data_IF_242413308389
#
_entry.id   IF_242413308389
#
_cell.length_a   1.000
_cell.length_b   1.000
_cell.length_c   1.000
_cell.angle_alpha   90.00
_cell.angle_beta   90.00
_cell.angle_gamma   90.00
#
_symmetry.space_group_name_H-M   'P 1'
#
loop_
_entity.id
_entity.type
_entity.pdbx_description
1 polymer ?
#
# COMPACT_ATOMS: atom_id res chain seq x y z
N UNK A 1 19.44 0.43 10.85
CA UNK A 1 18.17 -0.30 10.58
C UNK A 1 18.21 -1.43 9.82
N UNK A 2 17.61 -2.42 10.58
CA UNK A 2 17.38 -3.86 10.13
C UNK A 2 16.38 -3.75 8.73
N UNK A 3 16.83 -4.21 7.81
CA UNK A 3 15.47 -5.11 7.26
C UNK A 3 15.17 -6.30 7.00
N UNK A 4 13.84 -6.69 7.25
CA UNK A 4 13.41 -8.07 7.66
C UNK A 4 14.58 -9.27 6.96
N UNK A 5 14.70 -8.66 5.95
CA UNK A 5 14.92 -9.74 4.66
C UNK A 5 16.31 -9.50 4.08
N UNK A 6 17.09 -10.54 3.99
CA UNK A 6 18.74 -10.34 3.54
C UNK A 6 18.61 -10.39 1.58
N UNK A 7 19.69 -9.71 1.55
CA UNK A 7 19.98 -8.95 0.42
C UNK A 7 19.74 -10.57 -1.03
N UNK A 8 20.67 -11.57 -0.09
CA UNK A 8 20.01 -12.98 -0.60
C UNK A 8 19.11 -13.65 -0.93
N UNK A 9 17.88 -13.37 0.13
CA UNK A 9 16.69 -13.82 0.06
C UNK A 9 15.90 -13.15 -0.55
N UNK A 10 16.13 -12.11 -0.99
CA UNK A 10 15.27 -11.17 -2.11
C UNK A 10 15.28 -11.50 -3.33
N UNK A 11 17.11 -11.87 -3.66
CA UNK A 11 17.19 -11.69 -5.03
C UNK A 11 16.55 -13.08 -5.53
N UNK A 12 16.72 -14.03 -4.99
CA UNK A 12 16.16 -15.08 -5.01
C UNK A 12 14.89 -15.54 -4.93
N UNK A 13 13.65 -14.56 -4.35
CA UNK A 13 12.79 -14.33 -4.79
C UNK A 13 11.77 -13.16 -5.62
N UNK A 14 13.22 -12.60 -5.57
CA UNK A 14 12.45 -11.97 -6.79
C UNK A 14 12.92 -12.30 -8.40
N UNK A 15 13.69 -13.25 -8.54
CA UNK A 15 14.07 -14.57 -9.24
C UNK A 15 13.38 -15.43 -9.67
N UNK A 16 12.37 -15.47 -8.82
CA UNK A 16 11.03 -16.84 -8.78
C UNK A 16 9.75 -15.98 -9.48
N UNK A 17 9.63 -14.85 -9.57
CA UNK A 17 8.14 -14.12 -9.61
C UNK A 17 7.72 -14.17 -8.99
N UNK A 18 8.70 -13.95 -7.34
CA UNK A 18 7.06 -14.11 -6.05
C UNK A 18 7.44 -12.70 -5.43
N UNK A 19 5.80 -11.95 -5.38
CA UNK A 19 5.51 -10.70 -4.12
C UNK A 19 6.02 -11.02 -2.98
N UNK A 20 6.97 -10.31 -2.49
CA UNK A 20 7.41 -9.90 -1.15
C UNK A 20 7.22 -8.35 -0.78
N UNK A 21 6.82 -8.58 0.83
CA UNK A 21 7.19 -7.47 1.17
C UNK A 21 8.35 -7.57 2.29
N UNK A 22 9.07 -6.23 2.16
CA UNK A 22 10.17 -5.48 2.53
C UNK A 22 9.60 -4.67 3.70
N UNK A 23 10.25 -4.58 4.51
CA UNK A 23 9.86 -3.28 5.98
C UNK A 23 11.20 -3.50 6.79
N UNK A 24 11.39 -2.01 7.53
CA UNK A 24 11.86 -2.25 8.67
C UNK A 24 11.15 -1.36 9.88
N UNK A 25 11.42 -1.14 11.04
CA UNK A 25 10.42 -0.99 12.04
C UNK A 25 11.61 -0.04 12.69
N UNK A 26 11.02 1.18 12.98
CA UNK A 26 11.66 1.90 14.29
C UNK A 26 10.94 2.18 15.36
N UNK A 27 10.87 2.68 16.41
CA UNK A 27 10.58 2.63 17.69
C UNK A 27 10.76 4.35 17.57
N UNK A 28 9.17 5.09 17.61
CA UNK A 28 9.01 6.44 17.60
C UNK A 28 8.75 6.78 18.98
N UNK A 29 9.70 7.68 19.86
CA UNK A 29 9.73 8.15 20.94
C UNK A 29 8.63 9.04 21.42
N UNK A 30 8.54 10.09 19.99
CA UNK A 30 7.62 11.21 20.46
C UNK A 30 6.28 11.39 19.57
N UNK A 31 5.49 11.50 20.05
CA UNK A 31 3.70 11.61 19.02
C UNK A 31 4.16 13.04 18.32
N UNK A 32 5.09 14.00 18.59
CA UNK A 32 5.11 15.16 17.61
C UNK A 32 5.86 14.41 16.08
N UNK A 33 6.74 13.39 16.30
CA UNK A 33 7.26 12.93 14.70
C UNK A 33 6.17 12.44 14.52
N UNK A 34 5.47 11.36 14.50
CA UNK A 34 4.45 11.18 14.22
C UNK A 34 3.23 11.97 13.49
N UNK A 35 3.20 13.28 13.63
CA UNK A 35 2.69 14.33 13.24
C UNK A 35 2.98 14.96 12.44
N UNK A 36 4.37 15.12 12.23
CA UNK A 36 5.09 15.97 11.10
C UNK A 36 5.38 15.03 10.14
N UNK A 37 5.62 13.45 10.69
CA UNK A 37 5.69 12.65 9.68
C UNK A 37 4.01 12.39 8.26
N UNK A 38 2.73 11.99 9.22
CA UNK A 38 1.64 11.99 8.46
C UNK A 38 1.23 13.62 7.73
N UNK A 39 1.88 14.62 8.08
CA UNK A 39 1.72 16.28 7.58
C UNK A 39 2.53 16.02 6.24
N UNK A 40 3.56 16.00 6.46
CA UNK A 40 4.38 15.59 5.15
C UNK A 40 3.88 14.08 3.75
N UNK A 41 3.46 13.37 4.66
CA UNK A 41 2.62 12.42 3.62
C UNK A 41 1.22 12.35 3.00
N UNK A 42 0.43 13.37 4.22
CA UNK A 42 -1.01 14.15 3.29
C UNK A 42 -0.70 15.28 2.59
N UNK A 43 0.14 15.80 2.24
CA UNK A 43 0.46 16.93 1.57
C UNK A 43 0.65 16.57 -0.12
N UNK A 44 0.85 15.30 0.09
CA UNK A 44 1.04 14.78 -1.57
C UNK A 44 -0.20 14.42 -2.18
N UNK A 45 -0.51 14.48 -3.68
CA UNK A 45 -1.29 14.19 -4.16
C UNK A 45 -1.42 12.70 -4.34
N UNK A 46 -2.88 12.14 -4.06
CA UNK A 46 -3.41 10.81 -4.37
C UNK A 46 -2.68 10.15 -2.92
N UNK A 47 -2.58 11.07 -1.42
CA UNK A 47 -2.13 10.10 -0.72
C UNK A 47 -3.32 9.36 0.21
N UNK A 48 -3.66 8.78 0.86
CA UNK A 48 -4.25 8.50 1.95
C UNK A 48 -3.58 8.19 3.81
N UNK A 49 -4.99 7.80 4.30
CA UNK A 49 -4.44 7.47 5.98
C UNK A 49 -5.57 6.58 6.40
N UNK A 50 -5.35 5.90 6.83
CA UNK A 50 -6.73 5.11 7.67
C UNK A 50 -6.45 4.89 9.05
N UNK A 51 -7.44 5.11 9.67
CA UNK A 51 -7.36 4.73 11.11
C UNK A 51 -7.96 3.84 11.70
N UNK A 52 -7.34 3.37 12.50
CA UNK A 52 -8.76 2.24 12.99
C UNK A 52 -9.10 3.47 14.52
N UNK A 53 -10.40 2.58 14.89
CA UNK A 53 -11.74 3.17 15.87
C UNK A 53 -11.47 2.06 16.63
N UNK A 54 -11.25 2.46 17.71
CA UNK A 54 -11.90 1.37 18.79
C UNK A 54 -12.96 1.68 19.85
N UNK A 55 -13.93 1.37 19.97
CA UNK A 55 -15.27 1.45 20.92
C UNK A 55 -16.12 2.71 20.81
N UNK A 56 -15.83 3.18 19.64
CA UNK A 56 -15.80 4.97 19.25
C UNK A 56 -15.28 5.64 19.40
N UNK A 57 -13.77 5.58 19.95
CA UNK A 57 -12.76 6.21 20.37
C UNK A 57 -12.10 6.45 18.57
N UNK A 58 -11.28 8.16 18.63
CA UNK A 58 -10.98 8.32 17.26
C UNK A 58 -9.46 7.80 17.62
N UNK A 59 -8.93 6.94 18.23
CA UNK A 59 -7.71 6.35 18.61
C UNK A 59 -7.89 5.28 18.47
N UNK A 60 -7.37 4.27 17.69
CA UNK A 60 -7.45 2.96 17.44
C UNK A 60 -6.09 2.07 17.73
N UNK A 61 -6.11 1.24 17.73
CA UNK A 61 -3.85 0.55 17.39
C UNK A 61 -3.36 0.88 16.35
N UNK A 62 -4.45 1.21 14.83
CA UNK A 62 -3.42 1.63 13.90
C UNK A 62 -3.58 2.14 13.17
N UNK A 63 -2.33 2.96 12.99
CA UNK A 63 -2.75 4.34 11.45
C UNK A 63 -1.53 3.55 10.73
N UNK A 64 -2.87 3.61 9.36
CA UNK A 64 -1.86 3.06 8.43
C UNK A 64 -2.40 4.35 6.67
N UNK A 65 -1.34 4.60 6.25
CA UNK A 65 -1.19 5.60 5.36
C UNK A 65 -0.21 5.18 4.27
N UNK A 66 -0.28 6.14 3.30
CA UNK A 66 0.43 6.10 1.91
C UNK A 66 0.66 6.94 0.88
N UNK A 67 1.54 7.12 0.10
CA UNK A 67 1.73 7.85 -0.99
C UNK A 67 2.20 7.73 -2.58
N UNK A 68 1.98 8.69 -2.68
CA UNK A 68 2.73 8.21 -4.48
C UNK A 68 2.66 7.37 -5.14
N UNK A 69 1.41 6.25 -5.55
CA UNK A 69 0.83 5.30 -6.05
C UNK A 69 1.83 5.10 -7.42
N UNK A 70 2.15 3.94 -7.87
CA UNK A 70 2.11 3.88 -9.23
C UNK A 70 1.46 3.40 -10.23
N UNK A 71 0.38 2.50 -9.48
CA UNK A 71 -0.76 2.89 -10.12
C UNK A 71 -1.91 2.97 -9.37
N UNK A 72 -2.93 3.72 -10.15
CA UNK A 72 -4.92 3.45 -10.33
C UNK A 72 -5.52 2.93 -10.67
N UNK A 73 -6.00 2.43 -9.78
CA UNK A 73 -7.52 2.03 -10.47
C UNK A 73 -8.68 2.41 -10.25
N UNK A 74 -9.54 3.16 -11.63
CA UNK A 74 -10.88 4.03 -11.01
C UNK A 74 -11.75 3.35 -11.41
N UNK A 75 -12.75 2.90 -10.71
CA UNK A 75 -13.92 2.09 -11.51
C UNK A 75 -15.47 3.35 -11.17
N UNK A 76 -15.95 3.52 -12.33
CA UNK A 76 -16.80 4.65 -12.52
C UNK A 76 -17.65 4.14 -13.69
N UNK A 77 -19.02 3.71 -13.13
CA UNK A 77 -20.09 4.07 -13.92
C UNK A 77 -20.03 2.35 -14.76
N UNK A 78 -19.29 1.01 -13.75
CA UNK A 78 -18.87 -0.04 -14.65
C UNK A 78 -18.13 -0.72 -15.43
N UNK A 79 -17.43 1.17 -15.81
CA UNK A 79 -16.21 0.70 -16.26
C UNK A 79 -14.83 1.01 -15.28
N UNK A 80 -13.53 -0.40 -15.89
CA UNK A 80 -12.72 0.21 -15.31
C UNK A 80 -11.85 0.80 -15.73
N UNK A 81 -10.83 1.52 -15.27
CA UNK A 81 -10.01 2.76 -15.76
C UNK A 81 -8.68 2.28 -15.23
N UNK A 82 -7.82 1.93 -15.58
CA UNK A 82 -5.99 2.16 -15.09
C UNK A 82 -5.16 3.85 -15.44
N UNK A 83 -4.96 4.22 -14.53
CA UNK A 83 -4.29 5.41 -13.94
C UNK A 83 -2.69 5.17 -13.95
N UNK A 84 -1.72 5.56 -14.74
CA UNK A 84 -0.41 4.93 -14.62
C UNK A 84 0.51 6.05 -15.53
N UNK A 85 1.45 6.63 -14.92
CA UNK A 85 2.77 7.68 -15.49
C UNK A 85 1.32 9.05 -16.22
N UNK A 86 0.92 9.38 -15.47
CA UNK A 86 -0.45 10.20 -15.94
C UNK A 86 -1.41 10.03 -17.26
N UNK A 87 -1.09 8.66 -17.34
CA UNK A 87 -2.28 8.71 -18.50
C UNK A 87 -3.46 7.82 -17.83
N UNK A 88 -4.65 7.65 -17.81
CA UNK A 88 -5.55 7.19 -17.49
C UNK A 88 -6.38 6.21 -19.45
N UNK A 89 -6.36 5.18 -19.01
CA UNK A 89 -6.63 4.10 -19.88
C UNK A 89 -7.88 3.56 -19.51
N UNK A 90 -8.88 3.31 -20.15
CA UNK A 90 -9.91 2.29 -20.49
C UNK A 90 -9.68 0.78 -20.66
N UNK A 91 -9.92 0.34 -19.49
CA UNK A 91 -10.27 -1.69 -19.35
C UNK A 91 -10.88 -2.01 -20.24
N UNK A 92 -10.64 -3.42 -21.00
CA UNK A 92 -11.87 -4.49 -21.04
C UNK A 92 -12.53 -4.74 -19.97
N UNK A 93 -12.11 -4.63 -19.34
CA UNK A 93 -12.36 -6.16 -17.44
C UNK A 93 -13.30 -5.09 -17.33
N UNK A 94 -14.65 -5.61 -16.75
CA UNK A 94 -15.46 -5.40 -15.70
C UNK A 94 -15.09 -5.47 -14.57
N UNK A 95 -15.36 -3.94 -13.56
CA UNK A 95 -14.85 -3.99 -12.54
C UNK A 95 -14.95 -4.98 -11.14
N UNK A 96 -15.98 -6.20 -11.53
CA UNK A 96 -15.73 -7.36 -10.68
C UNK A 96 -14.82 -8.29 -10.93
N UNK A 97 -14.48 -8.40 -12.29
CA UNK A 97 -13.65 -9.26 -12.72
C UNK A 97 -11.97 -8.73 -12.97
N UNK A 98 -11.82 -7.25 -12.82
CA UNK A 98 -10.58 -6.85 -12.67
C UNK A 98 -10.20 -6.54 -10.96
N UNK A 99 -11.07 -6.74 -10.54
CA UNK A 99 -10.45 -6.61 -8.66
C UNK A 99 -10.34 -7.67 -8.17
N UNK A 100 -10.83 -9.05 -8.51
CA UNK A 100 -10.63 -10.20 -8.50
C UNK A 100 -9.14 -10.43 -9.21
N UNK A 101 -8.48 -10.26 -10.24
CA UNK A 101 -7.34 -9.98 -10.99
C UNK A 101 -6.49 -9.52 -10.42
N UNK A 102 -6.47 -8.02 -9.59
CA UNK A 102 -5.81 -7.50 -9.04
C UNK A 102 -4.84 -7.70 -7.51
N UNK A 103 -6.48 -8.79 -7.07
CA UNK A 103 -6.53 -9.59 -5.73
C UNK A 103 -5.57 -10.64 -5.53
N UNK A 104 -5.71 -11.34 -6.63
CA UNK A 104 -4.52 -12.68 -7.00
C UNK A 104 -2.96 -12.23 -7.59
N UNK A 105 -3.00 -11.16 -8.39
CA UNK A 105 -1.62 -10.49 -8.57
C UNK A 105 -0.47 -10.21 -7.66
N UNK A 106 -1.63 -9.37 -6.64
CA UNK A 106 -0.77 -9.00 -5.52
C UNK A 106 -0.81 -9.70 -4.17
N UNK A 107 -0.79 -10.84 -4.11
CA UNK A 107 -0.90 -11.83 -3.07
C UNK A 107 0.76 -11.90 -3.23
N UNK A 108 0.86 -12.13 -1.49
CA UNK A 108 2.52 -12.42 -1.06
C UNK A 108 1.98 -13.05 -0.10
N UNK A 109 3.03 -13.72 0.74
CA UNK A 109 3.95 -14.68 1.87
C UNK A 109 3.40 -13.71 3.27
N UNK A 110 2.30 -13.84 4.19
CA UNK A 110 3.04 -13.15 5.02
C UNK A 110 4.35 -12.98 6.16
N UNK A 111 4.62 -12.25 6.03
CA UNK A 111 6.58 -12.44 6.81
C UNK A 111 5.76 -13.03 8.65
N UNK A 112 6.61 -14.08 8.81
CA UNK A 112 6.82 -14.65 9.56
C UNK A 112 7.28 -13.41 10.69
N UNK A 113 6.77 -13.05 12.00
CA UNK A 113 7.34 -12.30 13.69
C UNK A 113 8.53 -13.06 14.05
#
# INVERSE_FOLDING_TARGET
MNINRSFKDFKFRHRSNKNQIIYTSKKIQEDEEILNLIDNFLSEKNSFIFESVEKGKIKGRYTIFGKNPDKIWEFKNKISYLIQNEKKIKLKDKPENLIEKIIEEFKFETPKN
#
